data_IF_037233397925
#
_entry.id   IF_037233397925
#
_cell.length_a   1.000
_cell.length_b   1.000
_cell.length_c   1.000
_cell.angle_alpha   90.00
_cell.angle_beta   90.00
_cell.angle_gamma   90.00
#
_symmetry.space_group_name_H-M   'P 1'
#
loop_
_entity.id
_entity.type
_entity.pdbx_description
1 polymer ?
#
# COMPACT_ATOMS: atom_id res chain seq x y z
N UNK A 1 -11.65 -1.54 13.14
CA UNK A 1 -10.67 -2.70 14.10
C UNK A 1 -11.82 -3.79 13.79
N UNK A 2 -11.41 -5.56 13.39
CA UNK A 2 -11.80 -6.60 13.43
C UNK A 2 -12.13 -6.35 15.19
N UNK A 3 -13.96 -7.22 14.86
CA UNK A 3 -13.95 -7.20 16.89
C UNK A 3 -13.07 -8.45 17.42
N UNK A 4 -12.66 -9.62 16.88
CA UNK A 4 -11.57 -10.54 17.63
C UNK A 4 -10.45 -10.04 18.22
N UNK A 5 -9.99 -9.11 17.35
CA UNK A 5 -8.22 -7.77 17.74
C UNK A 5 -9.18 -7.12 18.38
N UNK A 6 -10.29 -6.53 19.00
CA UNK A 6 -10.07 -6.18 20.50
C UNK A 6 -10.37 -6.60 21.61
N UNK A 7 -10.46 -7.98 21.28
CA UNK A 7 -10.70 -8.41 22.65
C UNK A 7 -9.41 -9.53 22.78
N UNK A 8 -8.59 -9.80 21.95
CA UNK A 8 -7.24 -10.46 22.26
C UNK A 8 -6.38 -9.13 23.11
N UNK A 9 -6.41 -7.58 22.57
CA UNK A 9 -5.82 -6.70 23.05
C UNK A 9 -6.38 -6.15 23.95
N UNK A 10 -7.69 -6.49 24.33
CA UNK A 10 -8.07 -6.09 25.75
C UNK A 10 -7.68 -7.58 26.74
N UNK A 11 -7.33 -8.64 26.54
CA UNK A 11 -6.86 -9.36 27.39
C UNK A 11 -5.25 -9.34 27.50
N UNK A 12 -4.53 -9.16 27.10
CA UNK A 12 -3.40 -8.67 27.06
C UNK A 12 -2.93 -7.69 28.02
N UNK A 13 -3.24 -6.27 27.37
CA UNK A 13 -3.54 -5.07 28.78
C UNK A 13 -4.04 -5.88 30.11
N UNK A 14 -4.88 -6.46 30.08
CA UNK A 14 -5.42 -7.07 31.53
C UNK A 14 -4.27 -7.64 31.62
N UNK A 15 -3.60 -8.31 31.56
CA UNK A 15 -2.52 -9.64 31.90
C UNK A 15 -1.71 -9.30 31.90
N UNK A 16 -1.23 -7.91 31.63
CA UNK A 16 0.19 -7.00 32.02
C UNK A 16 -0.48 -5.72 33.45
N UNK A 17 -1.51 -5.56 33.54
CA UNK A 17 -1.86 -5.18 35.06
C UNK A 17 -2.21 -6.08 36.06
N UNK A 18 -2.57 -7.08 35.22
CA UNK A 18 -2.54 -8.18 36.56
C UNK A 18 -1.61 -9.09 37.18
N UNK A 19 -0.09 -8.95 36.14
CA UNK A 19 1.13 -9.06 36.51
C UNK A 19 1.29 -7.98 37.53
N UNK A 20 1.49 -6.72 37.39
CA UNK A 20 2.07 -5.79 38.10
C UNK A 20 1.32 -5.34 39.04
N UNK A 21 0.47 -6.03 39.41
CA UNK A 21 -0.62 -6.23 40.30
C UNK A 21 -0.03 -7.36 41.75
N UNK A 22 0.49 -8.32 40.91
CA UNK A 22 0.85 -9.42 41.69
C UNK A 22 2.43 -8.63 41.73
N UNK A 23 3.26 -8.71 41.24
CA UNK A 23 4.67 -7.78 41.66
C UNK A 23 4.40 -7.10 42.49
N UNK A 24 3.68 -6.06 42.67
CA UNK A 24 3.44 -5.35 43.65
C UNK A 24 3.46 -5.75 45.40
N UNK A 25 2.48 -6.57 45.39
CA UNK A 25 1.72 -7.39 46.58
C UNK A 25 2.87 -8.63 47.05
N UNK A 26 3.81 -8.88 45.77
CA UNK A 26 5.25 -9.79 46.42
C UNK A 26 6.37 -8.56 46.98
N UNK A 27 6.15 -7.79 46.11
CA UNK A 27 6.93 -6.54 47.38
C UNK A 27 6.58 -5.91 48.32
N UNK A 28 5.46 -5.96 49.14
CA UNK A 28 4.60 -5.42 50.25
C UNK A 28 4.78 -3.92 49.84
N UNK A 29 4.08 -3.88 48.83
CA UNK A 29 3.78 -2.48 48.12
C UNK A 29 1.93 -2.13 48.08
N UNK A 30 1.69 -1.28 47.70
CA UNK A 30 0.46 -0.88 47.67
C UNK A 30 -0.02 -1.49 46.01
N UNK A 31 -1.08 -2.57 45.40
CA UNK A 31 -0.78 -2.87 44.02
C UNK A 31 -1.66 -1.34 43.43
N UNK A 32 -1.17 -1.65 42.09
CA UNK A 32 -2.08 -0.74 40.75
C UNK A 32 -3.63 -1.13 41.09
N UNK A 33 -5.06 -0.43 40.65
CA UNK A 33 -6.03 -0.77 40.12
C UNK A 33 -6.10 -1.72 39.07
N UNK A 34 -6.95 -2.62 39.17
CA UNK A 34 -7.31 -3.62 38.08
C UNK A 34 -7.54 -2.97 36.74
N UNK A 35 -7.51 -3.34 36.03
CA UNK A 35 -7.60 -3.00 34.47
C UNK A 35 -8.48 -1.76 34.13
N UNK A 36 -9.70 -2.67 34.63
CA UNK A 36 -11.53 -1.79 34.35
C UNK A 36 -11.08 -0.41 35.23
N UNK A 37 -10.45 -0.41 36.42
CA UNK A 37 -10.31 0.77 37.52
C UNK A 37 -8.79 1.85 37.18
N UNK A 38 -7.91 1.58 35.64
CA UNK A 38 -6.81 2.17 35.73
C UNK A 38 -7.62 3.51 34.97
N UNK A 39 -7.54 4.66 35.40
CA UNK A 39 -7.37 5.90 34.56
C UNK A 39 -7.33 5.93 32.39
N UNK A 40 -8.32 6.58 32.17
CA UNK A 40 -8.41 6.35 30.85
C UNK A 40 -7.21 6.76 29.78
N UNK A 41 -6.59 7.85 30.66
CA UNK A 41 -5.36 8.35 29.65
C UNK A 41 -3.98 7.62 30.27
N UNK A 42 -3.66 6.66 31.19
CA UNK A 42 -3.04 5.83 31.73
C UNK A 42 -3.08 4.52 30.93
N UNK A 43 -4.67 4.44 30.74
CA UNK A 43 -5.26 3.43 30.00
C UNK A 43 -5.27 3.61 28.39
N UNK A 44 -4.95 4.30 27.78
CA UNK A 44 -4.96 4.27 26.20
C UNK A 44 -3.46 3.87 26.08
N UNK A 45 -2.45 4.61 26.45
CA UNK A 45 -1.14 4.27 26.19
C UNK A 45 -0.66 2.26 26.47
N UNK A 46 -1.44 1.83 27.53
CA UNK A 46 -1.35 0.24 27.83
C UNK A 46 -2.17 -0.58 26.40
N UNK A 47 -3.96 -0.06 25.92
CA UNK A 47 -4.02 -0.41 24.88
C UNK A 47 -3.32 -0.30 23.67
N UNK A 48 -2.77 0.93 23.16
CA UNK A 48 -1.97 1.12 22.25
C UNK A 48 -0.50 0.22 21.87
N UNK A 49 -0.02 -0.22 23.23
CA UNK A 49 0.84 -0.98 23.21
C UNK A 49 0.86 -2.25 22.86
N UNK A 50 -0.26 -2.65 23.57
CA UNK A 50 -0.92 -4.02 23.60
C UNK A 50 -1.25 -4.55 21.93
N UNK A 51 -1.69 -3.61 21.36
CA UNK A 51 -2.37 -3.59 19.71
C UNK A 51 -1.22 -3.35 18.64
N UNK A 52 -0.34 -2.85 19.27
CA UNK A 52 1.03 -3.49 18.87
C UNK A 52 1.96 -4.32 18.67
N UNK A 53 1.76 -5.10 19.77
CA UNK A 53 2.20 -6.60 20.09
C UNK A 53 1.46 -7.38 19.24
N UNK A 54 0.14 -7.15 19.17
CA UNK A 54 -0.64 -8.19 18.69
C UNK A 54 -0.12 -8.36 16.94
N UNK A 55 -0.52 -6.83 16.91
CA UNK A 55 -0.88 -6.49 15.30
C UNK A 55 0.73 -7.58 14.71
N UNK A 56 1.76 -7.12 15.40
CA UNK A 56 3.25 -7.79 15.20
C UNK A 56 2.61 -9.28 15.30
N UNK A 57 2.41 -10.27 16.14
CA UNK A 57 2.63 -11.62 16.42
C UNK A 57 1.86 -12.24 15.78
N UNK A 58 0.01 -11.62 15.15
CA UNK A 58 -0.47 -11.94 14.26
C UNK A 58 -0.39 -12.26 13.25
N UNK A 59 0.74 -11.32 12.27
CA UNK A 59 1.79 -11.44 11.06
C UNK A 59 0.80 -10.10 9.97
N UNK A 60 -0.24 -9.53 11.30
CA UNK A 60 -0.95 -8.45 10.65
C UNK A 60 -0.38 -6.82 9.88
N UNK A 61 1.25 -7.07 10.67
CA UNK A 61 2.18 -5.89 10.36
C UNK A 61 2.79 -6.62 8.52
N UNK A 62 2.98 -7.67 8.47
CA UNK A 62 3.53 -8.18 6.92
C UNK A 62 1.35 -8.03 5.74
N UNK A 63 0.46 -8.39 6.93
CA UNK A 63 -0.19 -7.98 5.72
C UNK A 63 -0.46 -6.75 5.53
N UNK A 64 -0.43 -5.27 6.60
CA UNK A 64 -0.46 -4.15 5.72
C UNK A 64 0.76 -3.12 4.98
N UNK A 65 1.76 -4.21 5.50
CA UNK A 65 3.24 -4.08 4.46
C UNK A 65 2.83 -4.44 2.65
N UNK A 66 2.18 -5.25 2.62
CA UNK A 66 1.76 -5.95 1.02
C UNK A 66 0.80 -4.86 0.41
N UNK A 67 0.85 -4.04 -0.62
CA UNK A 67 -0.24 -3.39 -1.31
C UNK A 67 -1.04 -3.95 -1.53
N UNK A 68 -2.56 -3.45 -1.27
CA UNK A 68 -3.67 -4.45 -1.25
C UNK A 68 -3.49 -4.79 -3.38
N UNK A 69 -3.65 -5.67 -3.33
CA UNK A 69 -3.64 -6.35 -4.78
C UNK A 69 -5.12 -5.63 -5.86
N UNK A 70 -4.28 -4.83 -6.86
CA UNK A 70 -4.94 -4.28 -7.97
C UNK A 70 -6.82 -5.41 -8.50
N UNK A 71 -7.70 -5.07 -8.25
CA UNK A 71 -8.72 -5.64 -8.69
C UNK A 71 -8.99 -5.64 -10.00
N UNK A 72 -9.77 -6.52 -10.78
CA UNK A 72 -9.86 -6.69 -12.21
C UNK A 72 -10.12 -5.11 -12.99
N UNK A 73 -11.20 -4.63 -12.03
CA UNK A 73 -11.35 -3.06 -12.43
C UNK A 73 -9.95 -2.73 -12.48
N UNK A 74 -9.06 -2.27 -11.44
CA UNK A 74 -8.24 -1.15 -11.64
C UNK A 74 -7.16 -2.05 -12.97
N UNK A 75 -7.02 -2.87 -13.11
CA UNK A 75 -5.96 -3.63 -14.10
C UNK A 75 -6.75 -3.00 -15.52
N UNK A 76 -7.70 -3.46 -15.60
CA UNK A 76 -8.42 -2.73 -17.07
C UNK A 76 -8.10 -1.51 -17.20
N UNK A 77 -8.20 -0.66 -15.61
CA UNK A 77 -8.61 0.92 -16.26
C UNK A 77 -7.13 1.01 -16.14
N UNK A 78 -5.83 0.40 -15.68
CA UNK A 78 -4.57 1.03 -15.94
C UNK A 78 -4.34 0.32 -17.32
N UNK A 79 -4.61 -0.65 -17.87
CA UNK A 79 -4.65 -1.20 -19.22
C UNK A 79 -5.47 -0.16 -20.08
N UNK A 80 -5.97 0.30 -20.63
CA UNK A 80 -6.72 1.23 -21.12
C UNK A 80 -6.15 2.87 -21.08
N UNK A 81 -5.57 3.88 -19.72
CA UNK A 81 -5.42 4.57 -19.90
C UNK A 81 -3.45 4.41 -20.02
N UNK A 82 -2.92 3.61 -20.01
CA UNK A 82 -1.63 3.35 -20.70
C UNK A 82 -1.72 3.36 -22.12
N UNK A 83 -2.32 3.18 -22.51
CA UNK A 83 -3.29 2.65 -24.19
C UNK A 83 -3.15 4.09 -24.71
N UNK A 84 -3.99 4.48 -24.31
CA UNK A 84 -4.52 6.28 -24.40
C UNK A 84 -3.17 7.19 -24.78
N UNK A 85 -1.84 7.17 -23.14
CA UNK A 85 -1.26 7.69 -22.97
C UNK A 85 -0.07 7.59 -24.18
N UNK A 86 0.00 6.27 -24.26
CA UNK A 86 1.08 5.68 -25.79
C UNK A 86 0.42 6.27 -27.45
N UNK A 87 -1.08 6.27 -27.25
CA UNK A 87 -1.70 6.63 -28.55
C UNK A 87 -1.26 8.42 -28.46
N UNK A 88 -1.81 9.17 -27.37
CA UNK A 88 -1.40 10.85 -27.83
C UNK A 88 0.01 10.66 -28.02
N UNK A 89 1.32 10.16 -27.12
CA UNK A 89 2.70 10.37 -27.30
C UNK A 89 2.72 9.87 -29.11
N UNK A 90 2.41 8.64 -29.46
CA UNK A 90 2.46 8.70 -31.06
C UNK A 90 2.07 10.10 -31.77
N UNK A 91 0.99 10.41 -31.92
CA UNK A 91 0.33 11.38 -32.24
C UNK A 91 1.12 12.55 -32.38
N UNK A 92 1.83 12.79 -31.07
CA UNK A 92 2.36 13.91 -30.85
C UNK A 92 3.91 13.75 -31.62
N UNK A 93 4.31 12.67 -31.39
CA UNK A 93 5.73 12.08 -32.32
C UNK A 93 5.24 12.48 -33.90
N UNK A 94 4.69 12.02 -34.62
CA UNK A 94 4.21 11.86 -35.53
C UNK A 94 3.98 13.43 -36.33
N UNK A 95 2.89 14.25 -35.20
CA UNK A 95 3.28 15.60 -35.54
C UNK A 95 4.56 16.33 -35.75
N UNK A 96 5.60 16.01 -35.20
CA UNK A 96 6.95 16.47 -35.20
C UNK A 96 8.20 16.11 -35.88
N UNK A 97 7.82 14.64 -36.50
CA UNK A 97 8.42 14.04 -37.41
C UNK A 97 9.80 13.91 -37.22
N UNK A 98 10.73 14.44 -38.08
CA UNK A 98 11.84 14.49 -37.48
C UNK A 98 12.96 15.42 -36.94
N UNK A 99 12.04 16.18 -36.21
CA UNK A 99 12.31 17.34 -35.37
C UNK A 99 12.30 16.76 -33.98
N UNK A 100 12.28 15.56 -33.61
CA UNK A 100 11.87 14.86 -32.44
C UNK A 100 13.80 14.38 -32.09
N UNK A 101 14.12 14.33 -30.78
CA UNK A 101 15.57 14.12 -30.35
C UNK A 101 15.72 12.70 -30.50
N UNK A 102 17.08 12.55 -31.16
CA UNK A 102 17.40 10.98 -31.01
C UNK A 102 16.90 9.93 -30.04
N UNK A 103 16.59 8.89 -30.54
CA UNK A 103 16.01 7.46 -29.52
C UNK A 103 14.79 8.04 -28.83
N UNK A 104 14.36 8.96 -29.62
CA UNK A 104 12.76 8.76 -28.78
C UNK A 104 12.08 7.82 -28.90
N UNK A 105 11.97 7.47 -29.85
CA UNK A 105 10.75 6.51 -31.23
C UNK A 105 11.31 5.38 -30.24
N UNK A 106 12.60 4.96 -30.39
CA UNK A 106 13.21 3.53 -29.91
C UNK A 106 12.54 3.43 -28.26
N UNK A 107 12.88 4.28 -27.23
CA UNK A 107 12.50 4.78 -25.92
C UNK A 107 10.73 4.34 -25.85
N UNK A 108 9.82 5.31 -27.15
CA UNK A 108 8.12 4.90 -26.75
C UNK A 108 7.99 3.37 -27.24
N UNK A 109 8.63 2.77 -27.78
CA UNK A 109 8.47 1.58 -28.40
C UNK A 109 8.96 0.46 -27.16
N UNK A 110 9.94 1.03 -26.61
CA UNK A 110 10.41 0.09 -25.64
C UNK A 110 9.26 -0.06 -24.63
N UNK A 111 9.63 1.39 -23.96
CA UNK A 111 7.81 1.46 -22.88
C UNK A 111 6.86 0.74 -23.41
N UNK A 112 6.20 0.81 -24.72
CA UNK A 112 4.90 -0.30 -24.81
C UNK A 112 5.26 -1.34 -24.87
N UNK A 113 6.77 -1.85 -24.99
CA UNK A 113 6.71 -3.55 -24.85
C UNK A 113 7.19 -3.74 -23.48
N UNK A 114 7.59 -3.13 -22.42
CA UNK A 114 7.57 -2.83 -21.02
C UNK A 114 6.09 -3.15 -20.28
N UNK A 115 5.32 -2.02 -20.79
CA UNK A 115 3.75 -2.32 -20.33
C UNK A 115 3.31 -3.55 -20.90
N UNK A 116 3.14 -4.08 -22.26
CA UNK A 116 2.77 -5.22 -22.45
C UNK A 116 3.10 -6.24 -21.68
N UNK A 117 4.35 -6.48 -21.06
CA UNK A 117 4.81 -7.64 -20.37
C UNK A 117 4.48 -7.19 -19.27
N UNK A 118 4.41 -6.30 -18.49
CA UNK A 118 4.18 -6.05 -17.21
C UNK A 118 2.58 -6.21 -16.98
N UNK A 119 1.59 -5.68 -17.93
CA UNK A 119 0.37 -6.14 -17.95
C UNK A 119 -0.08 -7.84 -18.17
N UNK A 120 0.52 -8.41 -18.53
CA UNK A 120 0.71 -9.81 -19.10
C UNK A 120 0.52 -10.33 -18.00
N UNK A 121 1.81 -10.08 -17.33
CA UNK A 121 2.32 -10.69 -15.62
C UNK A 121 1.17 -10.46 -14.79
N UNK A 122 0.66 -9.54 -14.94
CA UNK A 122 -0.68 -8.89 -13.95
C UNK A 122 -1.93 -9.18 -13.93
N UNK A 123 -1.99 -9.46 -14.98
CA UNK A 123 -3.51 -10.07 -15.92
C UNK A 123 -3.70 -11.52 -15.52
N UNK A 124 -2.82 -12.34 -15.64
CA UNK A 124 -2.35 -13.75 -15.50
C UNK A 124 -2.27 -13.96 -14.00
N UNK A 125 -1.66 -13.28 -13.13
CA UNK A 125 -1.29 -13.88 -11.71
C UNK A 125 -2.45 -14.61 -10.75
N UNK A 126 -3.13 -14.19 -11.33
CA UNK A 126 -4.49 -14.76 -10.16
C UNK A 126 -4.40 -15.14 -8.80
N UNK A 127 -4.49 -16.47 -8.31
CA UNK A 127 -4.20 -16.63 -6.75
C UNK A 127 -2.75 -16.65 -6.50
N UNK A 128 -1.72 -16.38 -7.57
CA UNK A 128 -0.54 -17.19 -7.68
C UNK A 128 0.14 -15.57 -7.34
N UNK A 129 -0.09 -14.37 -7.45
CA UNK A 129 0.22 -13.08 -7.21
C UNK A 129 1.36 -13.33 -6.15
N UNK A 130 2.52 -13.14 -6.86
CA UNK A 130 3.85 -12.79 -6.50
C UNK A 130 4.90 -12.04 -6.52
N UNK A 131 6.07 -11.61 -6.07
CA UNK A 131 7.02 -10.63 -6.23
C UNK A 131 7.19 -10.20 -7.50
N UNK A 132 7.32 -10.60 -7.79
CA UNK A 132 7.30 -10.51 -9.94
C UNK A 132 6.11 -9.44 -10.39
N UNK A 133 5.14 -9.91 -9.65
CA UNK A 133 3.59 -9.42 -10.24
C UNK A 133 3.63 -7.94 -9.66
N UNK A 134 4.22 -7.99 -8.40
CA UNK A 134 4.22 -6.78 -7.31
C UNK A 134 5.03 -6.11 -8.46
N UNK A 135 6.19 -5.99 -8.61
CA UNK A 135 7.16 -5.15 -9.66
C UNK A 135 6.70 -4.87 -10.79
N UNK A 136 6.07 -5.93 -11.22
CA UNK A 136 5.46 -5.54 -12.54
C UNK A 136 4.40 -4.58 -12.51
N UNK A 137 3.40 -4.65 -11.54
CA UNK A 137 2.47 -3.60 -11.09
C UNK A 137 2.98 -2.13 -10.76
N UNK A 138 3.94 -2.04 -9.71
CA UNK A 138 4.41 -0.84 -9.44
C UNK A 138 5.46 -0.46 -11.23
N UNK A 139 5.96 -0.63 -11.95
CA UNK A 139 5.95 -0.18 -12.86
C UNK A 139 4.88 0.08 -13.54
N UNK A 140 3.94 -0.27 -13.31
CA UNK A 140 2.68 0.07 -14.65
C UNK A 140 2.00 1.54 -14.17
N UNK A 141 2.14 1.19 -12.75
CA UNK A 141 2.06 2.49 -11.55
C UNK A 141 2.81 3.67 -12.33
N UNK A 142 3.98 3.26 -12.07
CA UNK A 142 4.83 4.69 -12.30
C UNK A 142 4.82 5.38 -13.60
N UNK A 143 4.73 4.20 -14.68
CA UNK A 143 4.74 4.57 -16.25
C UNK A 143 3.21 5.32 -16.21
N UNK A 144 2.58 4.70 -16.06
CA UNK A 144 1.14 5.96 -15.78
C UNK A 144 1.26 7.06 -15.73
N UNK A 145 1.94 7.33 -14.35
CA UNK A 145 2.33 8.94 -13.97
C UNK A 145 2.97 9.32 -15.18
N UNK A 146 4.30 8.79 -15.29
CA UNK A 146 5.23 9.55 -16.65
C UNK A 146 4.86 9.84 -17.44
N UNK A 147 3.76 8.68 -18.48
CA UNK A 147 3.13 8.99 -19.93
C UNK A 147 2.24 9.84 -19.79
N UNK A 148 1.29 9.93 -18.18
CA UNK A 148 0.34 10.97 -18.42
C UNK A 148 0.67 12.35 -18.75
N UNK A 149 0.68 12.74 -20.29
CA UNK A 149 0.43 14.02 -20.83
C UNK A 149 -0.86 15.00 -20.71
N UNK A 150 -0.61 15.68 -19.52
CA UNK A 150 -1.49 17.22 -19.38
C UNK A 150 -1.20 18.35 -19.53
N UNK A 151 -1.51 19.21 -20.61
CA UNK A 151 -0.28 20.74 -20.37
C UNK A 151 -0.92 21.04 -19.03
N UNK A 152 -1.97 21.01 -18.76
CA UNK A 152 -3.00 21.81 -17.56
C UNK A 152 -2.64 20.65 -16.01
N UNK A 153 -2.33 19.83 -16.08
CA UNK A 153 -1.63 19.03 -14.68
C UNK A 153 -0.80 19.60 -13.95
N UNK A 154 -0.28 19.49 -12.67
CA UNK A 154 0.58 19.30 -12.02
C UNK A 154 0.51 17.61 -11.27
N UNK A 155 1.51 17.09 -12.41
CA UNK A 155 2.47 16.14 -12.27
C UNK A 155 1.61 14.55 -11.55
N UNK A 156 0.88 14.65 -11.16
CA UNK A 156 0.23 13.53 -10.02
C UNK A 156 -1.03 13.03 -9.63
N UNK A 157 -1.86 13.34 -11.02
CA UNK A 157 -3.26 13.21 -10.12
C UNK A 157 -4.05 11.63 -10.68
N UNK A 158 -3.19 10.91 -12.03
CA UNK A 158 -4.17 9.77 -12.32
C UNK A 158 -3.40 8.31 -11.22
N UNK A 159 -4.28 8.08 -10.51
CA UNK A 159 -3.99 6.70 -10.04
C UNK A 159 -6.00 5.95 -10.63
N UNK A 160 -5.60 4.33 -10.57
CA UNK A 160 -6.93 3.82 -10.50
C UNK A 160 -7.54 4.28 -9.26
N UNK A 161 -9.16 4.24 -9.30
CA UNK A 161 -10.05 4.29 -8.21
C UNK A 161 -9.86 3.35 -7.01
N UNK A 162 -9.45 3.94 -5.79
CA UNK A 162 -9.34 3.28 -4.73
C UNK A 162 -7.75 3.00 -4.41
N UNK A 163 -7.05 3.49 -5.28
CA UNK A 163 -5.47 3.06 -5.14
C UNK A 163 -4.94 4.85 -4.69
N UNK A 164 -5.39 6.01 -4.54
CA UNK A 164 -5.18 6.77 -3.74
C UNK A 164 -4.50 6.93 -2.35
N UNK A 165 -5.09 6.32 -1.20
CA UNK A 165 -4.46 5.82 -0.43
C UNK A 165 -2.81 5.08 -0.55
N UNK A 166 -2.89 4.51 -1.21
CA UNK A 166 -1.34 3.96 -1.31
C UNK A 166 -0.16 4.64 -2.10
N UNK A 167 -0.63 5.38 -2.80
CA UNK A 167 0.39 6.78 -4.10
C UNK A 167 1.64 7.40 -2.82
N UNK A 168 1.18 7.35 -1.66
CA UNK A 168 2.13 8.22 -0.09
C UNK A 168 2.79 7.48 0.09
N UNK A 169 2.77 5.78 0.16
CA UNK A 169 3.45 4.68 0.79
C UNK A 169 4.41 4.56 -0.27
N UNK A 170 4.37 4.55 -1.30
CA UNK A 170 5.62 3.90 -2.17
C UNK A 170 6.45 4.76 -2.83
N UNK A 171 6.27 6.23 -2.36
CA UNK A 171 7.32 7.13 -2.57
C UNK A 171 8.30 8.11 -0.82
N UNK A 172 8.19 7.09 -0.48
CA UNK A 172 9.80 7.64 0.62
C UNK A 172 11.08 7.18 -0.12
#
# INVERSE_FOLDING_TARGET
MRPVLRDDVRQLAKRWVDRDRADALRAGEKPPPPLDGVPDDQRAPLFHEAHYWHTLASGLFLEQSVPPRPSAANIRAMRDHLAECCALLRSMMERRGDLLPDGAREQLATIELRVAMALDLVENAGAAWARETDAAWHELMLLARLLAYDPSRTRDDWVPEGWNNFAGLYLV
#
